data_IF_284513260949
#
_entry.id   IF_284513260949
#
_cell.length_a   1.000
_cell.length_b   1.000
_cell.length_c   1.000
_cell.angle_alpha   90.00
_cell.angle_beta   90.00
_cell.angle_gamma   90.00
#
_symmetry.space_group_name_H-M   'P 1'
#
loop_
_entity.id
_entity.type
_entity.pdbx_description
1 polymer ?
#
# COMPACT_ATOMS: atom_id res chain seq x y z
N UNK A 1 -26.43 21.05 -22.80
CA UNK A 1 -25.21 20.60 -22.81
C UNK A 1 -24.54 20.45 -21.59
N UNK A 2 -25.18 19.72 -20.54
CA UNK A 2 -24.33 19.24 -19.10
C UNK A 2 -22.95 18.80 -19.71
N UNK A 3 -21.89 20.16 -18.78
CA UNK A 3 -20.83 19.44 -18.29
C UNK A 3 -20.72 18.44 -17.38
N UNK A 4 -20.32 17.35 -17.77
CA UNK A 4 -20.41 16.50 -16.18
C UNK A 4 -18.87 16.98 -15.61
N UNK A 5 -19.12 17.47 -14.51
CA UNK A 5 -17.95 17.34 -13.78
C UNK A 5 -16.66 16.35 -13.80
N UNK A 6 -15.49 16.99 -14.86
CA UNK A 6 -14.63 15.84 -14.11
C UNK A 6 -14.72 15.79 -12.30
N UNK A 7 -14.73 14.57 -12.09
CA UNK A 7 -14.49 14.39 -10.23
C UNK A 7 -13.06 13.99 -10.76
N UNK A 8 -12.13 15.11 -9.86
CA UNK A 8 -11.16 15.40 -9.99
C UNK A 8 -10.35 14.37 -8.99
N UNK A 9 -9.68 13.42 -9.36
CA UNK A 9 -9.02 11.73 -8.61
C UNK A 9 -8.54 12.51 -7.29
N UNK A 10 -8.57 12.01 -6.63
CA UNK A 10 -8.02 12.25 -5.38
C UNK A 10 -6.88 11.11 -5.06
N UNK A 11 -5.78 11.37 -4.37
CA UNK A 11 -4.42 10.70 -4.34
C UNK A 11 -4.80 9.41 -3.86
N UNK A 12 -4.63 8.22 -4.08
CA UNK A 12 -5.05 7.11 -3.55
C UNK A 12 -5.95 6.14 -4.43
N UNK A 13 -7.14 7.10 -5.41
CA UNK A 13 -7.81 6.08 -6.07
C UNK A 13 -7.68 5.44 -6.47
N UNK A 14 -8.41 4.43 -6.78
CA UNK A 14 -8.35 3.14 -7.72
C UNK A 14 -8.91 3.59 -9.22
N UNK A 15 -8.55 2.74 -9.93
CA UNK A 15 -9.13 2.50 -11.08
C UNK A 15 -9.90 1.95 -11.33
N UNK A 16 -11.28 1.81 -12.24
CA UNK A 16 -12.34 1.21 -12.28
C UNK A 16 -11.85 -0.67 -12.64
N UNK A 17 -10.82 -0.70 -13.17
CA UNK A 17 -10.33 -2.48 -13.75
C UNK A 17 -9.16 -2.96 -12.24
N UNK A 18 -8.98 -1.73 -11.15
CA UNK A 18 -8.28 -2.05 -10.48
C UNK A 18 -6.97 -2.77 -10.30
N UNK A 19 -6.34 -1.83 -11.19
CA UNK A 19 -4.87 -1.89 -11.71
C UNK A 19 -4.21 -1.00 -11.67
N UNK A 20 -4.60 0.18 -10.97
CA UNK A 20 -3.55 1.41 -11.14
C UNK A 20 -4.51 2.50 -9.52
N UNK A 21 -3.40 3.18 -9.16
CA UNK A 21 -3.83 4.22 -8.46
C UNK A 21 -3.17 5.64 -8.83
N UNK A 22 -4.14 6.02 -8.32
CA UNK A 22 -4.12 8.22 -8.95
C UNK A 22 -2.98 8.38 -7.61
N UNK A 23 -1.47 8.60 -8.05
CA UNK A 23 -0.43 9.43 -7.36
C UNK A 23 -0.28 10.82 -7.78
N UNK A 24 -1.80 11.38 -7.77
CA UNK A 24 -1.78 13.46 -7.88
C UNK A 24 -1.14 13.29 -9.09
N UNK A 25 -1.39 14.51 -9.58
CA UNK A 25 -1.81 15.14 -11.24
C UNK A 25 -0.42 15.32 -11.30
N UNK A 26 0.63 15.15 -11.14
CA UNK A 26 2.46 15.06 -11.71
C UNK A 26 2.25 13.94 -12.09
N UNK A 27 2.01 12.80 -11.29
CA UNK A 27 2.21 11.36 -11.72
C UNK A 27 1.32 10.76 -12.47
N UNK A 28 -0.25 10.75 -12.01
CA UNK A 28 -1.05 10.58 -12.64
C UNK A 28 -1.67 8.76 -12.20
N UNK A 29 -2.26 8.28 -13.09
CA UNK A 29 -1.91 6.79 -12.89
C UNK A 29 -1.25 6.15 -12.99
N UNK A 30 -0.40 5.62 -11.63
CA UNK A 30 0.55 4.59 -11.93
C UNK A 30 0.21 3.33 -11.49
N UNK A 31 0.57 1.97 -12.60
CA UNK A 31 0.50 0.29 -12.25
C UNK A 31 0.77 -0.05 -10.37
N UNK A 32 -0.21 -0.49 -10.32
CA UNK A 32 0.33 -1.31 -9.37
C UNK A 32 1.43 -2.56 -9.44
N UNK A 33 2.07 -2.69 -9.06
CA UNK A 33 3.36 -3.77 -9.20
C UNK A 33 2.93 -5.57 -8.28
N UNK A 34 1.99 -5.12 -7.90
CA UNK A 34 1.11 -6.24 -7.55
C UNK A 34 -0.16 -6.10 -7.54
N UNK A 35 -1.36 -6.86 -7.93
CA UNK A 35 -2.74 -6.24 -7.98
C UNK A 35 -3.53 -7.05 -7.14
N UNK A 36 -4.65 -7.17 -6.83
CA UNK A 36 -5.66 -7.87 -5.40
C UNK A 36 -5.22 -9.21 -5.77
N UNK A 37 -5.20 -9.88 -7.14
CA UNK A 37 -5.27 -11.25 -7.50
C UNK A 37 -3.99 -11.95 -7.36
N UNK A 38 -2.80 -11.32 -7.35
CA UNK A 38 -1.52 -11.56 -7.10
C UNK A 38 -1.17 -11.42 -5.50
N UNK A 39 -1.81 -10.85 -5.05
CA UNK A 39 -1.61 -9.99 -3.64
C UNK A 39 -2.64 -11.81 -2.94
N UNK A 40 -4.07 -11.73 -3.19
CA UNK A 40 -4.58 -13.21 -2.56
C UNK A 40 -3.79 -14.54 -2.58
N UNK A 41 -3.00 -14.37 -4.35
CA UNK A 41 -2.45 -16.02 -4.43
C UNK A 41 -1.09 -15.99 -3.49
N UNK A 42 -0.60 -15.03 -3.32
CA UNK A 42 0.78 -14.85 -2.29
C UNK A 42 -0.02 -15.11 -1.02
N UNK A 43 -0.55 -14.72 -0.04
CA UNK A 43 -1.74 -15.29 1.17
C UNK A 43 -1.74 -16.65 1.18
N UNK A 44 -2.11 -16.80 0.09
CA UNK A 44 -3.08 -18.23 -0.30
C UNK A 44 -2.07 -19.23 -0.27
N UNK A 45 -0.09 -18.76 -1.09
CA UNK A 45 0.24 -19.95 -0.67
C UNK A 45 1.74 -19.53 0.12
N UNK A 46 2.01 -18.56 0.70
CA UNK A 46 2.96 -18.26 1.77
C UNK A 46 1.87 -18.82 3.02
N UNK A 47 0.78 -18.47 3.65
CA UNK A 47 -0.19 -18.78 4.73
C UNK A 47 -1.10 -19.63 4.63
N UNK A 48 -1.25 -20.70 3.94
CA UNK A 48 -2.58 -20.72 3.27
C UNK A 48 -3.84 -21.03 3.60
N UNK A 49 -4.11 -20.03 3.59
CA UNK A 49 -5.44 -18.99 4.22
C UNK A 49 -6.06 -18.80 2.87
N UNK A 50 -7.79 -18.78 3.14
CA UNK A 50 -8.54 -18.95 1.98
C UNK A 50 -8.75 -17.15 1.95
N UNK A 51 -8.67 -16.52 1.14
CA UNK A 51 -8.94 -14.63 0.85
C UNK A 51 -10.42 -14.76 0.56
N UNK A 52 -11.11 -13.75 1.33
CA UNK A 52 -12.22 -13.23 0.97
C UNK A 52 -12.70 -12.15 0.24
N UNK A 53 -11.41 -11.17 0.39
CA UNK A 53 -11.27 -9.79 -0.02
C UNK A 53 -9.89 -9.39 0.37
N UNK A 54 -9.78 -8.54 -0.89
CA UNK A 54 -8.15 -7.81 -0.49
C UNK A 54 -8.89 -6.42 -0.95
N UNK A 55 -8.36 -5.32 -0.14
CA UNK A 55 -8.22 -3.72 -1.06
C UNK A 55 -7.13 -2.91 -0.90
N UNK A 56 -6.56 -2.58 -1.83
CA UNK A 56 -5.74 -1.74 -1.59
C UNK A 56 -5.42 -0.72 -0.42
N UNK A 57 -4.28 -0.26 0.46
CA UNK A 57 -4.65 1.07 1.15
C UNK A 57 -3.36 2.19 0.86
N UNK A 58 -2.19 1.64 1.01
CA UNK A 58 -0.72 2.72 0.31
C UNK A 58 -0.38 1.82 -0.61
N UNK A 59 0.68 2.81 -1.38
CA UNK A 59 1.84 2.34 -2.07
C UNK A 59 3.19 3.46 -1.33
N UNK A 60 4.46 2.95 -0.72
CA UNK A 60 5.29 3.43 -0.98
C UNK A 60 6.45 2.75 -2.11
N UNK A 61 7.16 3.64 -2.19
CA UNK A 61 8.58 3.64 -3.19
C UNK A 61 8.82 1.92 -3.25
N UNK A 62 8.92 1.63 -2.36
CA UNK A 62 9.56 0.09 -2.13
C UNK A 62 8.76 -0.88 -1.56
N UNK A 63 7.45 -0.67 -0.96
CA UNK A 63 5.93 -1.62 -0.52
C UNK A 63 4.51 -0.62 -0.94
N UNK A 64 3.62 -2.05 -1.57
CA UNK A 64 2.75 -1.93 -0.80
C UNK A 64 1.80 -2.71 0.25
N UNK A 65 0.70 -1.73 0.86
CA UNK A 65 0.03 -2.13 2.13
C UNK A 65 -1.31 -2.63 1.58
N UNK A 66 -2.15 -3.74 2.32
CA UNK A 66 -2.81 -4.26 1.57
C UNK A 66 -4.11 -4.25 2.76
N UNK A 67 -5.10 -4.20 3.28
CA UNK A 67 -6.03 -5.08 3.67
C UNK A 67 -6.44 -6.00 3.22
N UNK A 68 -6.19 -7.19 3.78
CA UNK A 68 -6.66 -8.70 3.62
C UNK A 68 -7.84 -9.53 4.75
N UNK A 69 -8.88 -9.71 4.19
CA UNK A 69 -9.81 -10.57 4.64
C UNK A 69 -9.71 -12.22 4.57
N UNK A 70 -9.52 -12.65 5.19
CA UNK A 70 -9.65 -14.07 4.95
C UNK A 70 -11.00 -14.90 6.02
N UNK A 71 -10.85 -15.97 6.19
CA UNK A 71 -12.03 -16.92 6.74
C UNK A 71 -11.72 -16.82 8.44
N UNK A 72 -10.58 -16.15 8.80
CA UNK A 72 -10.01 -16.54 10.19
C UNK A 72 -9.65 -15.32 10.51
N UNK A 73 -9.82 -14.17 9.94
CA UNK A 73 -9.50 -12.98 10.54
C UNK A 73 -8.62 -11.76 9.27
N UNK A 74 -9.25 -10.59 9.49
CA UNK A 74 -8.75 -9.56 8.70
C UNK A 74 -7.37 -8.45 9.12
N UNK A 75 -6.41 -8.67 8.55
CA UNK A 75 -4.90 -7.79 8.45
C UNK A 75 -4.63 -6.97 7.61
N UNK A 76 -4.07 -6.08 8.05
CA UNK A 76 -3.03 -5.09 7.17
C UNK A 76 -1.99 -6.20 6.52
N UNK A 77 -1.99 -6.50 5.13
CA UNK A 77 -0.70 -7.35 4.36
C UNK A 77 0.58 -5.75 4.34
N UNK A 78 1.67 -6.22 4.29
CA UNK A 78 2.55 -5.30 4.27
C UNK A 78 3.63 -5.89 2.90
N UNK A 79 3.66 -5.68 1.95
CA UNK A 79 4.51 -6.51 0.91
C UNK A 79 5.66 -5.51 0.32
N UNK A 80 6.69 -6.09 0.48
CA UNK A 80 8.01 -5.01 0.19
C UNK A 80 8.54 -5.94 -1.25
N UNK A 81 9.15 -5.06 -2.41
CA UNK A 81 9.82 -5.11 -3.73
C UNK A 81 10.88 -6.02 -3.39
N UNK A 82 11.49 -7.26 -4.16
CA UNK A 82 12.68 -7.83 -3.87
C UNK A 82 14.17 -6.92 -3.79
N UNK A 83 14.04 -5.39 -3.95
CA UNK A 83 14.96 -4.65 -3.93
C UNK A 83 15.49 -4.13 -2.47
N UNK A 84 14.53 -4.58 -1.42
CA UNK A 84 14.81 -4.82 -0.10
C UNK A 84 15.38 -5.73 0.25
N UNK A 85 16.29 -5.46 1.21
CA UNK A 85 17.10 -6.61 1.85
C UNK A 85 16.85 -7.27 3.03
N UNK A 86 16.25 -8.42 3.47
CA UNK A 86 15.73 -9.09 4.68
C UNK A 86 15.58 -8.29 5.96
N UNK A 87 17.16 -7.56 6.10
CA UNK A 87 17.51 -6.74 7.30
C UNK A 87 16.92 -5.30 7.44
N UNK A 88 16.45 -4.88 6.11
CA UNK A 88 15.43 -3.65 5.73
C UNK A 88 13.96 -3.76 6.33
N UNK A 89 13.82 -4.98 5.95
CA UNK A 89 12.48 -5.49 6.54
C UNK A 89 12.25 -5.62 7.47
N UNK A 90 13.13 -5.80 7.99
CA UNK A 90 13.18 -6.19 9.87
C UNK A 90 13.57 -4.80 10.18
N UNK A 91 14.14 -3.96 10.14
CA UNK A 91 14.42 -2.88 11.09
C UNK A 91 13.03 -2.12 10.41
N UNK A 92 12.45 -2.04 9.55
CA UNK A 92 11.05 -1.86 9.19
C UNK A 92 10.04 -2.20 10.24
N UNK A 93 10.04 -3.43 10.23
CA UNK A 93 9.25 -4.09 11.45
C UNK A 93 9.52 -3.88 12.80
N UNK A 94 10.49 -3.95 13.60
CA UNK A 94 10.80 -3.32 14.58
C UNK A 94 10.33 -1.50 15.01
N UNK A 95 10.92 -0.87 13.68
CA UNK A 95 10.18 0.51 14.02
C UNK A 95 8.62 0.54 13.87
N UNK A 96 8.16 -0.09 13.22
CA UNK A 96 5.99 -0.25 13.06
C UNK A 96 6.49 -0.82 14.34
N UNK A 97 6.65 -1.71 14.73
CA UNK A 97 6.21 -2.38 16.40
C UNK A 97 6.36 -1.17 17.59
N UNK A 98 7.41 -0.36 16.96
CA UNK A 98 7.79 1.05 18.44
C UNK A 98 6.60 2.32 17.70
N UNK A 99 6.32 2.69 16.36
CA UNK A 99 5.26 2.96 16.20
C UNK A 99 3.66 2.63 16.48
N UNK A 100 3.22 1.63 17.04
CA UNK A 100 2.38 1.00 17.19
C UNK A 100 1.67 1.55 18.10
N UNK A 101 2.06 2.26 19.08
CA UNK A 101 1.56 2.80 20.01
C UNK A 101 1.79 4.39 20.67
N UNK A 102 2.68 4.80 19.81
CA UNK A 102 3.34 6.77 20.26
C UNK A 102 3.65 7.56 19.40
N UNK A 103 2.55 7.66 18.25
CA UNK A 103 2.49 8.62 17.06
C UNK A 103 1.93 9.58 17.92
N UNK A 104 2.28 10.56 18.24
CA UNK A 104 1.45 11.58 18.46
C UNK A 104 1.32 12.69 17.33
N UNK A 105 2.44 13.25 16.79
CA UNK A 105 2.59 14.30 16.02
C UNK A 105 3.28 14.02 14.34
N UNK A 106 2.96 14.85 13.87
CA UNK A 106 3.24 14.53 12.56
C UNK A 106 4.21 15.77 12.15
N UNK A 107 5.62 15.79 11.72
CA UNK A 107 6.21 16.92 11.50
C UNK A 107 6.54 17.05 9.86
N UNK A 108 6.24 18.43 9.27
CA UNK A 108 7.01 18.32 7.69
C UNK A 108 8.22 18.09 7.69
N UNK A 109 8.62 17.80 6.20
CA UNK A 109 9.94 17.15 5.90
C UNK A 109 10.82 18.34 6.50
N UNK A 110 12.15 18.03 7.06
CA UNK A 110 13.08 18.67 7.04
C UNK A 110 14.36 18.05 6.37
N UNK A 111 14.60 19.21 5.77
CA UNK A 111 16.45 18.79 5.12
C UNK A 111 17.07 18.48 5.90
N UNK A 112 17.78 16.97 5.14
CA UNK A 112 18.87 15.84 5.98
C UNK A 112 19.77 16.56 5.89
N UNK A 113 21.03 15.93 6.81
CA UNK A 113 22.86 16.39 7.03
C UNK A 113 23.09 15.72 5.97
N UNK A 114 22.27 14.68 5.21
CA UNK A 114 22.67 13.51 4.22
C UNK A 114 22.39 13.91 2.72
N UNK A 115 21.72 15.26 2.83
CA UNK A 115 21.11 15.63 1.09
C UNK A 115 20.05 14.44 0.73
#
# INVERSE_FOLDING_TARGET
>A
MTQAKSSKCQRGDISPDGRHYWAGDVWQWQPFWLDAVDVAEAVRQEFGRTVINVRFLAAGMLNQSWHVETTHRSYVLRISRRERSRAQVAYEHEFLGQLMGHVEEVVAPLAGNDG
#
